data_IF_728189455472
#
_entry.id   IF_728189455472
#
_cell.length_a   1.000
_cell.length_b   1.000
_cell.length_c   1.000
_cell.angle_alpha   90.00
_cell.angle_beta   90.00
_cell.angle_gamma   90.00
#
_symmetry.space_group_name_H-M   'P 1'
#
loop_
_entity.id
_entity.type
_entity.pdbx_description
1 polymer ?
#
# COMPACT_ATOMS: atom_id res chain seq x y z
N UNK A 1 1.31 8.78 5.76
CA UNK A 1 0.46 8.92 4.92
C UNK A 1 -0.47 9.83 4.04
N UNK A 2 -0.75 10.10 3.24
CA UNK A 2 -1.48 11.52 3.01
C UNK A 2 -2.75 11.42 3.36
N UNK A 3 -3.71 10.27 3.57
CA UNK A 3 -4.78 9.33 3.75
C UNK A 3 -5.04 9.76 5.02
N UNK A 4 -3.92 9.18 5.70
CA UNK A 4 -3.63 9.51 7.73
C UNK A 4 -4.03 10.42 7.63
N UNK A 5 -3.27 11.50 7.09
CA UNK A 5 -3.38 12.80 7.68
C UNK A 5 -4.45 13.81 7.25
N UNK A 6 -5.30 13.73 6.53
CA UNK A 6 -6.37 13.72 5.96
C UNK A 6 -7.48 13.15 6.82
N UNK A 7 -7.18 11.88 7.32
CA UNK A 7 -7.91 10.90 8.96
C UNK A 7 -8.01 11.73 10.16
N UNK A 8 -6.78 12.22 10.27
CA UNK A 8 -6.40 12.80 11.36
C UNK A 8 -7.35 14.00 11.54
N UNK A 9 -6.91 15.28 10.78
CA UNK A 9 -7.55 16.06 10.53
C UNK A 9 -9.06 16.41 10.61
N UNK A 10 -9.53 15.05 10.18
CA UNK A 10 -11.05 14.70 10.24
C UNK A 10 -11.48 14.69 11.77
N UNK A 11 -10.59 14.21 12.47
CA UNK A 11 -11.16 13.66 13.77
C UNK A 11 -10.66 14.76 14.30
N UNK A 12 -9.72 15.58 14.55
CA UNK A 12 -9.12 16.54 15.28
C UNK A 12 -10.01 18.27 14.92
N UNK A 13 -10.82 18.25 13.84
CA UNK A 13 -11.54 19.45 13.26
C UNK A 13 -12.80 18.56 12.78
N UNK A 14 -13.45 17.84 13.26
CA UNK A 14 -14.85 17.53 12.70
C UNK A 14 -16.21 18.73 11.81
N UNK A 15 -15.60 19.69 12.48
CA UNK A 15 -16.90 20.92 12.14
C UNK A 15 -16.45 21.29 11.00
N UNK A 16 -14.85 21.51 10.38
CA UNK A 16 -14.41 21.73 9.32
C UNK A 16 -14.93 20.89 7.74
N UNK A 17 -15.41 19.71 8.36
CA UNK A 17 -15.87 18.40 7.62
C UNK A 17 -17.18 17.64 7.67
N UNK A 18 -17.81 18.54 8.36
CA UNK A 18 -19.42 18.10 8.59
C UNK A 18 -20.44 18.74 7.21
N UNK A 19 -21.06 17.79 7.02
CA UNK A 19 -22.06 18.05 5.66
C UNK A 19 -21.03 18.15 4.48
N UNK A 20 -19.97 17.63 4.43
CA UNK A 20 -19.44 17.32 3.05
C UNK A 20 -19.17 16.20 2.53
N UNK A 21 -19.02 16.47 1.42
CA UNK A 21 -18.79 15.36 0.55
C UNK A 21 -17.68 15.27 0.61
N UNK A 22 -16.20 14.40 0.10
CA UNK A 22 -14.82 14.76 0.11
C UNK A 22 -14.65 13.23 -0.58
N UNK A 23 -13.89 13.42 -1.55
CA UNK A 23 -12.90 12.51 -2.52
C UNK A 23 -11.78 12.37 -2.29
N UNK A 24 -11.54 11.28 -1.75
CA UNK A 24 -9.73 11.00 -1.66
C UNK A 24 -9.32 10.78 -3.00
N UNK A 25 -8.39 11.13 -3.63
CA UNK A 25 -8.00 10.95 -4.82
C UNK A 25 -6.59 10.24 -4.53
N UNK A 26 -5.85 8.73 -4.51
CA UNK A 26 -5.00 7.81 -4.31
C UNK A 26 -4.34 8.07 -5.39
N UNK A 27 -3.11 8.49 -5.09
CA UNK A 27 -1.95 8.98 -6.46
C UNK A 27 -1.15 8.02 -6.76
N UNK A 28 -1.31 6.91 -5.83
CA UNK A 28 -0.16 5.42 -6.39
C UNK A 28 0.50 5.53 -4.89
N UNK A 29 2.26 4.70 -5.26
CA UNK A 29 3.01 4.98 -4.16
C UNK A 29 3.01 3.26 -3.15
N UNK A 30 2.45 2.46 -4.29
CA UNK A 30 2.76 0.92 -3.70
C UNK A 30 4.22 0.55 -4.01
N UNK A 31 4.54 0.58 -4.60
CA UNK A 31 6.12 0.44 -4.88
C UNK A 31 7.25 1.27 -4.39
N UNK A 32 6.78 2.42 -3.55
CA UNK A 32 7.65 3.17 -2.11
C UNK A 32 7.08 2.25 -1.06
N UNK A 33 5.86 1.92 -0.78
CA UNK A 33 5.41 1.03 0.60
C UNK A 33 6.01 -0.45 0.57
N UNK A 34 6.20 -1.36 -0.66
CA UNK A 34 7.02 -2.20 -0.59
C UNK A 34 8.11 -2.07 -0.42
N UNK A 35 9.34 -1.47 -0.98
CA UNK A 35 10.15 -0.79 -0.61
C UNK A 35 10.69 -0.75 0.72
N UNK A 36 9.50 -0.03 1.86
CA UNK A 36 9.43 0.16 3.26
C UNK A 36 8.87 -0.75 3.82
N UNK A 37 8.52 -2.14 2.91
CA UNK A 37 8.00 -3.17 3.73
C UNK A 37 8.50 -3.96 5.15
N UNK A 38 10.04 -4.26 5.22
CA UNK A 38 10.74 -4.38 6.35
C UNK A 38 10.84 -3.34 7.13
N UNK A 39 10.85 -2.14 6.97
CA UNK A 39 10.73 -1.21 8.56
C UNK A 39 9.48 -1.32 8.91
N UNK A 40 8.47 -1.30 7.71
CA UNK A 40 6.97 -1.26 8.33
C UNK A 40 6.42 -2.55 9.08
N UNK A 41 6.69 -3.62 8.96
CA UNK A 41 6.74 -4.94 9.06
C UNK A 41 7.10 -5.21 10.38
N UNK A 42 7.85 -4.62 11.09
CA UNK A 42 8.59 -4.21 12.93
C UNK A 42 7.22 -3.83 13.44
N UNK A 43 6.45 -2.68 13.05
CA UNK A 43 5.26 -2.15 13.48
C UNK A 43 3.98 -2.72 13.30
N UNK A 44 3.81 -3.51 12.53
CA UNK A 44 2.26 -4.20 12.25
C UNK A 44 2.57 -6.00 13.10
N UNK A 45 1.80 -5.98 13.98
CA UNK A 45 1.64 -7.62 14.80
C UNK A 45 1.30 -8.61 13.94
N UNK A 46 2.09 -9.51 13.86
CA UNK A 46 2.00 -10.51 13.01
C UNK A 46 1.99 -10.93 11.14
N UNK A 47 3.12 -9.41 11.49
CA UNK A 47 3.26 -9.89 9.47
C UNK A 47 4.24 -10.80 9.38
N UNK A 48 3.82 -11.99 8.15
CA UNK A 48 4.66 -12.53 7.47
C UNK A 48 4.24 -12.52 6.32
N UNK A 49 5.91 -12.60 5.55
CA UNK A 49 6.20 -12.31 3.85
C UNK A 49 4.83 -13.40 3.36
N UNK A 50 4.63 -12.97 1.99
CA UNK A 50 3.78 -13.80 0.97
C UNK A 50 4.61 -15.30 0.73
N UNK A 51 4.58 -16.29 1.36
CA UNK A 51 5.01 -17.54 1.28
C UNK A 51 4.35 -18.21 -0.16
N UNK A 52 4.86 -17.71 -1.50
CA UNK A 52 4.68 -18.04 -2.39
C UNK A 52 5.15 -19.49 -2.78
N UNK A 53 4.76 -20.71 -2.93
CA UNK A 53 5.12 -22.07 -2.79
C UNK A 53 5.20 -22.05 -4.48
N UNK A 54 7.01 -21.94 -5.12
CA UNK A 54 6.58 -21.96 -6.52
C UNK A 54 5.74 -22.99 -7.29
N UNK A 55 4.65 -23.52 -7.23
CA UNK A 55 4.50 -24.39 -8.11
C UNK A 55 4.10 -24.45 -9.66
N UNK A 56 4.23 -23.15 -9.99
CA UNK A 56 3.93 -22.64 -11.34
C UNK A 56 5.63 -22.56 -11.91
N UNK A 57 6.16 -23.63 -12.69
CA UNK A 57 7.65 -23.31 -13.20
C UNK A 57 7.23 -21.82 -13.86
N UNK A 58 8.56 -20.88 -13.29
CA UNK A 58 9.10 -19.42 -14.34
C UNK A 58 9.13 -20.16 -15.69
N UNK A 59 8.20 -19.44 -16.66
CA UNK A 59 8.70 -20.14 -18.02
C UNK A 59 9.87 -19.21 -18.55
N UNK A 60 10.78 -19.85 -18.24
CA UNK A 60 11.91 -19.10 -18.98
C UNK A 60 12.26 -19.50 -20.58
N UNK A 61 10.93 -18.85 -21.47
CA UNK A 61 11.15 -18.68 -22.59
C UNK A 61 10.32 -17.72 -23.40
N UNK A 62 10.88 -16.16 -22.42
CA UNK A 62 10.61 -15.07 -23.44
C UNK A 62 11.34 -15.22 -24.22
N UNK A 63 11.10 -15.19 -25.79
CA UNK A 63 11.56 -15.34 -27.49
C UNK A 63 13.24 -15.10 -27.61
N UNK A 64 13.14 -16.44 -27.58
CA UNK A 64 14.64 -17.10 -28.75
C UNK A 64 14.39 -15.67 -29.56
N UNK A 65 15.40 -14.78 -29.46
CA UNK A 65 15.87 -13.69 -30.48
C UNK A 65 16.45 -14.68 -31.66
N UNK A 66 15.96 -15.26 -32.63
CA UNK A 66 16.76 -15.52 -34.23
C UNK A 66 16.49 -14.17 -34.56
#
# INVERSE_FOLDING_TARGET
>A
MAAYGMMKDMAENPTKWEGKNVMFIHTGGLLGLYDKAEQIASSVGKWRGMDIHETIPRKDGAGKMF
#
